data_IF_026569810944
#
_entry.id   IF_026569810944
#
_cell.length_a   1.000
_cell.length_b   1.000
_cell.length_c   1.000
_cell.angle_alpha   90.00
_cell.angle_beta   90.00
_cell.angle_gamma   90.00
#
_symmetry.space_group_name_H-M   'P 1'
#
loop_
_entity.id
_entity.type
_entity.pdbx_description
1 polymer ?
#
# COMPACT_ATOMS: atom_id res chain seq x y z
N UNK A 1 32.68 -24.56 -23.56
CA UNK A 1 32.99 -25.77 -23.79
C UNK A 1 31.42 -26.42 -24.03
N UNK A 2 30.29 -26.97 -24.79
CA UNK A 2 28.98 -27.89 -24.39
C UNK A 2 29.38 -29.19 -23.91
N UNK A 3 28.50 -29.52 -22.93
CA UNK A 3 28.95 -31.15 -22.69
C UNK A 3 27.86 -31.87 -23.28
N UNK A 4 27.93 -31.79 -23.89
CA UNK A 4 26.59 -32.62 -24.97
C UNK A 4 26.40 -34.11 -24.50
N UNK A 5 27.32 -34.54 -24.33
CA UNK A 5 27.22 -36.08 -23.83
C UNK A 5 26.65 -36.20 -22.59
N UNK A 6 26.54 -35.42 -21.45
CA UNK A 6 25.67 -35.33 -20.24
C UNK A 6 24.17 -34.58 -20.48
N UNK A 7 24.03 -33.74 -21.21
CA UNK A 7 22.72 -33.55 -22.03
C UNK A 7 21.94 -34.32 -23.18
N UNK A 8 22.69 -35.27 -23.56
CA UNK A 8 22.15 -36.01 -24.56
C UNK A 8 21.92 -35.37 -25.84
N UNK A 9 22.84 -34.49 -26.67
CA UNK A 9 23.07 -33.75 -27.63
C UNK A 9 21.33 -32.65 -27.30
N UNK A 10 21.10 -32.01 -26.49
CA UNK A 10 20.49 -30.91 -25.98
C UNK A 10 20.72 -29.33 -26.69
N UNK A 11 20.39 -28.95 -27.12
CA UNK A 11 20.95 -27.17 -26.75
C UNK A 11 21.37 -26.36 -25.32
N UNK A 12 21.92 -25.22 -25.24
CA UNK A 12 21.92 -24.82 -23.94
C UNK A 12 20.97 -24.05 -23.51
N UNK A 13 19.76 -23.80 -24.82
CA UNK A 13 18.75 -23.28 -24.64
C UNK A 13 17.57 -24.20 -23.94
N UNK A 14 17.49 -25.33 -24.68
CA UNK A 14 16.81 -26.38 -23.93
C UNK A 14 16.69 -26.70 -22.64
N UNK A 15 18.57 -26.26 -22.33
CA UNK A 15 18.70 -27.58 -21.38
C UNK A 15 18.22 -25.80 -19.96
N UNK A 16 18.45 -24.69 -20.24
CA UNK A 16 18.45 -23.63 -19.61
C UNK A 16 16.62 -23.29 -19.30
N UNK A 17 16.04 -23.72 -20.16
CA UNK A 17 14.32 -23.67 -20.21
C UNK A 17 14.07 -24.69 -19.21
N UNK A 18 14.39 -25.84 -19.24
CA UNK A 18 14.18 -26.85 -18.63
C UNK A 18 14.69 -27.33 -17.31
N UNK A 19 15.55 -25.88 -16.80
CA UNK A 19 15.89 -25.79 -15.82
C UNK A 19 15.95 -25.02 -14.45
N UNK A 20 14.86 -23.88 -15.73
CA UNK A 20 14.67 -22.60 -14.89
C UNK A 20 14.33 -23.23 -13.38
N UNK A 21 14.51 -22.39 -12.01
CA UNK A 21 13.79 -22.91 -11.22
C UNK A 21 12.20 -22.20 -10.98
N UNK A 22 11.64 -23.21 -10.68
CA UNK A 22 9.76 -22.66 -11.13
C UNK A 22 9.58 -21.50 -9.42
N UNK A 23 10.69 -21.18 -8.83
CA UNK A 23 10.17 -20.44 -7.71
C UNK A 23 11.06 -19.23 -7.98
N UNK A 24 11.34 -19.08 -8.84
CA UNK A 24 12.00 -17.39 -9.54
C UNK A 24 11.13 -16.69 -9.17
N UNK A 25 11.91 -15.64 -8.45
CA UNK A 25 11.43 -14.46 -7.86
C UNK A 25 10.96 -13.76 -9.22
N UNK A 26 9.68 -12.86 -9.19
CA UNK A 26 9.43 -11.99 -10.09
C UNK A 26 10.43 -10.57 -10.17
N UNK A 27 10.49 -10.18 -11.45
CA UNK A 27 11.59 -9.13 -11.83
C UNK A 27 10.74 -8.05 -10.92
N UNK A 28 10.92 -7.08 -10.25
CA UNK A 28 11.02 -5.76 -10.37
C UNK A 28 11.37 -4.37 -10.96
N UNK A 29 9.96 -4.35 -11.69
CA UNK A 29 10.16 -3.37 -13.14
C UNK A 29 10.46 -2.29 -12.44
N UNK A 30 9.97 -1.79 -11.79
CA UNK A 30 10.28 0.04 -11.14
C UNK A 30 11.53 0.04 -10.69
N UNK A 31 12.39 -1.02 -10.01
CA UNK A 31 13.70 -1.12 -9.66
C UNK A 31 14.59 -0.83 -10.57
N UNK A 32 14.36 -1.64 -11.69
CA UNK A 32 15.21 -1.63 -12.68
C UNK A 32 14.95 -0.42 -13.58
N UNK A 33 14.04 0.20 -13.64
CA UNK A 33 13.81 1.45 -13.85
C UNK A 33 14.48 2.44 -13.81
N UNK A 34 14.90 2.55 -11.78
CA UNK A 34 16.17 3.57 -11.44
C UNK A 34 17.45 3.00 -11.76
N UNK A 35 17.32 1.74 -12.06
CA UNK A 35 18.95 1.56 -12.73
C UNK A 35 19.39 1.47 -13.84
N UNK A 36 18.77 1.15 -15.04
CA UNK A 36 18.43 1.18 -16.40
C UNK A 36 17.79 2.12 -17.43
N UNK A 37 16.75 2.56 -16.74
CA UNK A 37 15.92 3.72 -17.03
C UNK A 37 15.93 4.83 -17.46
N UNK A 38 15.54 5.70 -18.15
CA UNK A 38 15.65 7.14 -18.30
C UNK A 38 15.13 7.90 -16.93
N UNK A 39 15.32 9.02 -16.42
CA UNK A 39 15.24 9.67 -15.41
C UNK A 39 14.75 10.99 -15.86
N UNK A 40 13.65 11.41 -15.33
CA UNK A 40 13.68 13.57 -15.24
C UNK A 40 12.78 13.79 -13.90
N UNK A 41 13.06 14.38 -13.22
CA UNK A 41 12.61 15.47 -12.75
C UNK A 41 11.71 15.91 -12.84
N UNK A 42 10.04 16.24 -11.92
CA UNK A 42 8.81 16.57 -12.20
C UNK A 42 7.90 17.00 -11.22
N UNK A 43 6.76 17.51 -11.19
CA UNK A 43 5.85 17.63 -10.39
C UNK A 43 4.44 17.37 -10.83
N UNK A 44 4.08 16.69 -9.84
CA UNK A 44 2.47 16.80 -10.14
C UNK A 44 1.28 17.62 -9.78
N UNK A 45 0.92 17.98 -10.96
CA UNK A 45 -0.28 19.02 -11.26
C UNK A 45 -1.39 18.05 -11.66
N UNK A 46 -2.36 18.45 -11.17
CA UNK A 46 -4.04 18.17 -11.19
C UNK A 46 -4.01 16.62 -11.27
N UNK A 47 -3.08 16.05 -10.60
CA UNK A 47 -3.04 14.34 -10.73
C UNK A 47 -2.72 13.90 -11.96
N UNK A 48 -2.15 14.38 -12.42
CA UNK A 48 -0.71 14.14 -13.21
C UNK A 48 0.49 14.71 -13.40
N UNK A 49 1.38 13.78 -14.33
CA UNK A 49 2.86 14.48 -14.03
C UNK A 49 3.46 14.47 -15.92
N UNK A 50 4.49 15.04 -16.31
CA UNK A 50 4.52 14.94 -17.63
C UNK A 50 6.14 14.06 -17.84
N UNK A 51 6.28 13.09 -18.47
CA UNK A 51 7.54 12.29 -18.53
C UNK A 51 7.55 12.13 -20.77
N UNK A 52 8.97 12.86 -20.90
CA UNK A 52 9.47 12.17 -22.07
C UNK A 52 8.07 12.81 -22.75
N UNK A 53 7.58 14.40 -22.85
CA UNK A 53 6.52 15.33 -23.98
C UNK A 53 5.16 14.45 -23.79
N UNK A 54 5.41 13.45 -23.15
CA UNK A 54 3.37 12.64 -22.77
C UNK A 54 2.84 13.49 -21.24
N UNK A 55 1.88 13.23 -21.10
CA UNK A 55 1.15 13.43 -20.10
C UNK A 55 0.99 11.81 -19.71
N UNK A 56 1.25 12.06 -17.73
CA UNK A 56 0.73 10.69 -17.15
C UNK A 56 -0.36 10.40 -15.89
N UNK A 57 -1.09 9.81 -15.65
CA UNK A 57 -1.87 10.02 -14.93
C UNK A 57 -1.62 9.13 -13.50
N UNK A 58 -1.92 9.95 -12.21
CA UNK A 58 -1.54 8.82 -10.46
C UNK A 58 -2.76 8.81 -10.32
N UNK A 59 -2.86 7.95 -9.32
CA UNK A 59 -3.93 7.27 -8.47
C UNK A 59 -4.78 8.35 -7.50
N UNK A 60 -5.90 8.93 -7.27
CA UNK A 60 -6.00 9.65 -5.86
C UNK A 60 -5.07 9.15 -4.89
N UNK A 61 -4.79 8.00 -4.26
CA UNK A 61 -3.93 7.37 -3.41
C UNK A 61 -2.97 7.63 -3.48
N UNK A 62 -2.08 6.96 -4.80
CA UNK A 62 -0.57 7.65 -5.14
C UNK A 62 -0.45 9.08 -4.75
N UNK A 63 -2.07 10.03 -4.73
CA UNK A 63 -1.69 11.69 -4.19
C UNK A 63 -1.74 11.72 -3.06
N UNK A 64 -2.28 10.83 -2.17
CA UNK A 64 -2.50 10.98 -0.96
C UNK A 64 -0.90 10.69 -0.27
N UNK A 65 -0.34 9.54 -0.72
CA UNK A 65 0.85 9.36 -0.17
C UNK A 65 2.26 10.42 -0.37
N UNK A 66 1.91 11.39 -1.34
CA UNK A 66 2.82 12.41 -1.15
C UNK A 66 3.22 13.06 -0.25
N UNK A 67 4.37 13.01 0.92
CA UNK A 67 5.09 13.85 1.54
C UNK A 67 4.84 15.32 1.31
N UNK A 68 5.72 16.05 0.42
CA UNK A 68 5.48 17.42 0.34
C UNK A 68 4.46 17.59 -0.67
N UNK A 69 3.90 19.45 -0.11
CA UNK A 69 2.35 19.90 -0.99
C UNK A 69 3.38 20.25 -2.43
N UNK A 70 4.53 20.42 -2.36
CA UNK A 70 4.91 20.97 -3.36
C UNK A 70 4.55 19.81 -4.83
N UNK A 71 4.78 18.49 -4.79
CA UNK A 71 4.59 17.50 -5.42
C UNK A 71 5.70 17.25 -6.26
N UNK A 72 6.72 17.46 -5.91
CA UNK A 72 8.09 17.16 -6.69
C UNK A 72 8.31 15.41 -6.93
N UNK A 73 8.11 15.35 -8.03
CA UNK A 73 8.80 13.60 -8.09
C UNK A 73 9.50 13.29 -9.17
N UNK A 74 10.31 12.34 -8.78
CA UNK A 74 11.14 11.49 -9.79
C UNK A 74 10.59 10.61 -10.78
N UNK A 75 10.48 11.23 -12.12
CA UNK A 75 9.82 9.95 -13.11
C UNK A 75 10.82 9.40 -13.59
N UNK A 76 10.77 7.75 -13.88
CA UNK A 76 11.95 6.48 -14.46
C UNK A 76 10.73 6.36 -15.18
N UNK A 77 11.43 5.70 -16.47
CA UNK A 77 11.15 5.12 -17.79
C UNK A 77 11.44 4.65 -18.65
N UNK A 78 11.52 3.67 -19.61
CA UNK A 78 12.28 3.26 -20.72
C UNK A 78 11.30 2.71 -22.09
N UNK A 79 11.37 3.27 -23.33
CA UNK A 79 10.65 2.73 -24.30
C UNK A 79 11.11 1.09 -24.49
N UNK A 80 9.78 0.71 -24.68
CA UNK A 80 9.76 -0.81 -24.82
C UNK A 80 9.62 -1.20 -26.55
N UNK A 81 8.94 -0.23 -27.19
CA UNK A 81 9.54 -0.52 -28.66
C UNK A 81 9.36 0.88 -29.18
N UNK A 82 9.63 1.10 -30.42
CA UNK A 82 9.64 2.54 -31.00
C UNK A 82 8.68 3.17 -30.58
N UNK A 83 9.20 3.94 -29.89
CA UNK A 83 8.19 5.26 -29.68
C UNK A 83 7.19 4.56 -28.48
N UNK A 84 6.91 3.87 -28.15
CA UNK A 84 5.75 3.38 -26.89
C UNK A 84 6.09 3.58 -25.47
N UNK A 85 5.87 4.22 -24.52
CA UNK A 85 5.91 4.46 -23.10
C UNK A 85 4.42 3.93 -22.71
N UNK A 86 4.50 3.25 -22.17
CA UNK A 86 3.17 3.06 -21.49
C UNK A 86 3.44 2.94 -20.12
N UNK A 87 4.33 2.78 -19.40
CA UNK A 87 4.48 2.48 -17.84
C UNK A 87 5.69 3.63 -17.35
N UNK A 88 4.96 4.51 -16.93
CA UNK A 88 6.40 5.52 -15.82
C UNK A 88 6.26 5.37 -14.01
N UNK A 89 7.33 4.42 -13.98
CA UNK A 89 7.47 5.06 -12.58
C UNK A 89 7.64 6.03 -11.45
N UNK A 90 6.81 6.10 -10.60
CA UNK A 90 6.89 7.43 -9.90
C UNK A 90 7.74 7.77 -8.29
N UNK A 91 8.64 8.25 -8.06
CA UNK A 91 9.24 8.42 -6.36
C UNK A 91 9.11 9.84 -6.18
N UNK A 92 9.28 9.47 -5.08
CA UNK A 92 9.64 11.02 -4.27
C UNK A 92 10.49 10.46 -3.37
N UNK A 93 11.82 11.34 -3.39
CA UNK A 93 13.36 11.46 -2.26
C UNK A 93 13.67 9.91 -2.08
N UNK A 94 13.13 9.35 -3.13
CA UNK A 94 14.28 7.38 -3.10
C UNK A 94 13.00 6.90 -2.94
N UNK A 95 11.61 6.94 -2.56
CA UNK A 95 10.62 5.87 -2.19
C UNK A 95 9.42 6.04 -3.27
N UNK A 96 9.44 4.59 -3.83
CA UNK A 96 8.36 4.37 -4.81
C UNK A 96 6.65 5.00 -4.33
N UNK A 97 6.18 5.49 -5.71
CA UNK A 97 4.82 6.01 -5.12
C UNK A 97 4.09 4.43 -6.03
N UNK A 98 3.91 4.93 -7.28
CA UNK A 98 3.21 4.44 -8.09
C UNK A 98 3.62 4.42 -8.86
N UNK A 99 3.45 3.34 -10.42
CA UNK A 99 3.32 3.03 -12.02
C UNK A 99 2.23 3.64 -12.45
N UNK A 100 2.42 5.33 -13.14
CA UNK A 100 1.89 6.05 -13.52
C UNK A 100 1.08 5.37 -15.10
N UNK A 101 0.13 5.76 -15.27
CA UNK A 101 0.01 5.00 -16.84
C UNK A 101 -0.76 6.50 -17.75
N UNK A 102 -0.24 5.90 -19.15
CA UNK A 102 -0.33 7.43 -19.73
C UNK A 102 -1.74 7.76 -20.04
N UNK A 103 -2.07 9.16 -20.31
CA UNK A 103 -3.28 9.66 -20.45
C UNK A 103 -3.45 9.92 -22.41
N UNK A 104 -4.02 8.85 -22.80
CA UNK A 104 -3.98 8.76 -23.93
C UNK A 104 -4.97 10.16 -24.66
N UNK A 105 -4.82 10.86 -25.77
CA UNK A 105 -5.75 11.61 -26.54
C UNK A 105 -6.66 10.61 -26.97
N UNK A 106 -7.76 11.34 -27.30
CA UNK A 106 -9.16 11.02 -28.15
C UNK A 106 -9.50 12.01 -29.41
N UNK A 107 -10.00 11.17 -29.76
CA UNK A 107 -11.26 12.81 -30.70
C UNK A 107 -12.77 13.47 -29.72
N UNK A 108 -12.98 14.26 -29.72
CA UNK A 108 -13.85 14.83 -28.55
C UNK A 108 -15.16 14.63 -29.84
N UNK A 109 -14.81 15.08 -31.17
CA UNK A 109 -16.11 15.06 -32.37
C UNK A 109 -16.89 13.80 -32.37
N UNK A 110 -17.86 13.35 -31.63
CA UNK A 110 -18.59 12.71 -31.90
C UNK A 110 -19.03 11.60 -32.82
N UNK A 111 -19.12 12.19 -34.11
CA UNK A 111 -19.17 11.74 -35.41
C UNK A 111 -17.90 10.84 -36.03
N UNK A 112 -16.86 11.51 -35.50
CA UNK A 112 -15.69 10.72 -35.97
C UNK A 112 -15.04 10.08 -35.30
N UNK A 113 -15.82 9.71 -33.61
CA UNK A 113 -14.79 8.96 -32.45
C UNK A 113 -14.75 7.22 -33.18
N UNK A 114 -13.87 6.90 -33.17
CA UNK A 114 -13.58 5.38 -33.35
C UNK A 114 -14.00 4.35 -32.23
N UNK A 115 -13.90 3.26 -32.46
CA UNK A 115 -14.18 2.37 -31.67
C UNK A 115 -13.08 2.21 -30.36
N UNK A 116 -11.78 2.80 -30.67
CA UNK A 116 -10.76 2.97 -30.05
C UNK A 116 -10.92 4.79 -28.80
N UNK A 117 -11.17 5.60 -29.74
CA UNK A 117 -11.33 6.58 -28.93
C UNK A 117 -12.89 5.94 -27.81
N UNK A 118 -13.71 5.58 -27.63
CA UNK A 118 -14.40 5.24 -26.78
C UNK A 118 -13.86 4.26 -25.67
N UNK A 119 -13.25 3.31 -25.87
CA UNK A 119 -12.06 2.60 -24.91
C UNK A 119 -11.44 3.70 -24.20
N UNK A 120 -10.41 5.04 -25.13
CA UNK A 120 -9.39 5.88 -24.36
C UNK A 120 -10.52 6.29 -23.58
N UNK A 121 -11.82 6.93 -23.69
CA UNK A 121 -12.78 8.15 -23.20
C UNK A 121 -13.29 6.96 -21.36
N UNK A 122 -13.49 6.11 -22.03
CA UNK A 122 -14.31 5.22 -20.86
C UNK A 122 -12.79 5.13 -19.61
N UNK A 123 -11.76 4.81 -20.58
CA UNK A 123 -10.76 4.72 -19.33
C UNK A 123 -10.37 5.82 -18.47
N UNK A 124 -10.55 7.10 -18.88
CA UNK A 124 -10.62 8.19 -18.47
C UNK A 124 -11.83 8.69 -17.11
N UNK A 125 -13.10 8.53 -18.05
CA UNK A 125 -13.78 8.10 -16.65
C UNK A 125 -13.97 7.25 -15.84
N UNK A 126 -13.39 6.37 -16.13
CA UNK A 126 -12.88 5.78 -14.72
C UNK A 126 -12.25 6.14 -13.61
N UNK A 127 -11.30 6.56 -14.23
CA UNK A 127 -10.36 7.57 -13.63
C UNK A 127 -11.05 8.76 -12.83
N UNK A 128 -11.84 9.30 -13.31
CA UNK A 128 -12.39 10.60 -12.99
C UNK A 128 -13.42 9.88 -11.61
N UNK A 129 -13.86 8.81 -11.81
CA UNK A 129 -14.95 8.11 -11.11
C UNK A 129 -14.38 7.44 -9.69
N UNK A 130 -12.64 7.38 -9.83
CA UNK A 130 -11.99 6.51 -8.75
C UNK A 130 -11.43 7.79 -8.36
N UNK A 131 -11.36 9.29 -8.60
CA UNK A 131 -11.51 9.95 -7.62
C UNK A 131 -12.59 10.63 -6.91
N UNK A 132 -13.71 10.47 -7.64
CA UNK A 132 -14.93 10.70 -6.47
C UNK A 132 -15.53 10.39 -5.52
N UNK A 133 -14.79 8.57 -5.88
CA UNK A 133 -15.10 7.73 -4.98
C UNK A 133 -14.11 8.19 -4.05
N UNK A 134 -12.55 8.44 -3.85
CA UNK A 134 -11.80 8.44 -3.04
C UNK A 134 -12.09 10.02 -2.09
N UNK A 135 -12.69 10.69 -2.91
CA UNK A 135 -12.89 11.95 -2.23
C UNK A 135 -14.23 12.22 -1.35
N UNK A 136 -14.90 11.20 -1.52
CA UNK A 136 -17.02 10.26 -1.29
C UNK A 136 -16.00 10.34 0.19
N UNK A 137 -15.63 8.93 0.02
CA UNK A 137 -15.12 8.19 1.47
C UNK A 137 -14.40 8.89 2.62
N UNK A 138 -13.76 9.72 2.06
CA UNK A 138 -13.18 10.97 2.89
C UNK A 138 -13.62 12.19 3.43
N UNK A 139 -14.88 12.42 2.54
CA UNK A 139 -15.17 14.04 2.68
C UNK A 139 -15.77 14.02 4.24
N UNK A 140 -15.70 14.53 5.24
CA UNK A 140 -16.38 14.45 6.68
C UNK A 140 -17.89 14.80 6.69
N UNK A 141 -18.24 14.39 7.30
CA UNK A 141 -19.83 14.32 7.50
C UNK A 141 -20.48 15.43 7.72
N UNK A 142 -21.40 16.33 7.15
CA UNK A 142 -21.85 17.29 7.49
C UNK A 142 -22.00 17.99 8.75
N UNK A 143 -20.81 18.99 9.13
CA UNK A 143 -21.32 19.58 10.43
C UNK A 143 -22.41 19.93 10.83
N UNK A 144 -22.73 19.23 11.71
CA UNK A 144 -24.02 19.76 12.59
C UNK A 144 -24.00 20.47 13.57
N UNK A 145 -24.54 21.76 13.74
CA UNK A 145 -24.36 22.32 15.07
C UNK A 145 -25.47 21.41 15.76
N UNK A 146 -24.44 20.85 16.92
CA UNK A 146 -24.66 20.36 19.00
C UNK A 146 -25.75 20.78 19.21
N UNK A 147 -27.10 20.73 19.38
CA UNK A 147 -27.55 21.58 20.55
C UNK A 147 -26.93 21.78 22.07
N UNK A 148 -27.08 22.26 22.74
CA UNK A 148 -26.48 22.84 24.30
C UNK A 148 -26.65 22.21 24.63
N UNK A 149 -28.12 21.63 24.79
CA UNK A 149 -28.43 20.24 25.76
C UNK A 149 -27.39 19.16 25.73
N UNK A 150 -27.52 18.91 24.30
CA UNK A 150 -26.73 17.12 23.86
C UNK A 150 -24.79 17.85 24.40
N UNK A 151 -24.66 18.97 24.46
CA UNK A 151 -23.17 19.24 24.57
C UNK A 151 -22.88 18.83 26.19
N UNK A 152 -23.86 19.86 26.62
CA UNK A 152 -23.46 19.49 28.17
C UNK A 152 -23.73 17.90 28.72
N UNK A 153 -24.86 17.15 28.36
CA UNK A 153 -24.78 15.92 28.57
C UNK A 153 -23.15 15.28 28.37
N UNK A 154 -22.81 15.60 27.02
CA UNK A 154 -21.36 14.48 26.71
C UNK A 154 -20.37 14.96 27.49
N UNK A 155 -20.28 16.48 27.82
CA UNK A 155 -19.36 17.50 28.77
C UNK A 155 -19.17 16.47 30.36
N UNK A 156 -20.43 15.76 30.82
CA UNK A 156 -20.89 15.52 32.07
C UNK A 156 -20.68 13.95 31.92
N UNK A 157 -19.91 13.33 30.97
CA UNK A 157 -19.87 11.47 30.48
C UNK A 157 -18.51 12.10 31.39
N UNK A 158 -18.32 11.02 32.40
CA UNK A 158 -17.30 10.42 32.99
C UNK A 158 -17.13 9.17 32.21
N UNK A 159 -15.12 9.04 31.35
CA UNK A 159 -15.16 8.09 30.86
C UNK A 159 -14.95 6.59 31.62
N UNK A 160 -16.06 5.54 31.06
CA UNK A 160 -16.32 4.14 31.54
C UNK A 160 -14.91 3.71 30.95
N UNK A 161 -14.28 3.01 31.97
CA UNK A 161 -12.92 2.22 31.03
C UNK A 161 -13.51 0.79 30.53
N UNK A 162 -13.31 0.70 29.48
CA UNK A 162 -14.22 -0.87 28.77
C UNK A 162 -13.05 -1.85 28.90
N UNK A 163 -12.80 -2.48 29.52
CA UNK A 163 -11.71 -3.66 29.79
C UNK A 163 -12.30 -4.80 28.76
N UNK A 164 -11.34 -4.83 27.66
CA UNK A 164 -11.58 -5.70 26.26
C UNK A 164 -10.64 -7.11 27.00
N UNK A 165 -11.95 -7.85 27.61
CA UNK A 165 -11.72 -9.55 27.58
C UNK A 165 -11.12 -10.34 26.13
N UNK A 166 -9.89 -10.71 26.63
CA UNK A 166 -9.39 -11.55 24.97
C UNK A 166 -10.57 -12.81 25.36
N UNK A 167 -10.97 -13.01 24.00
CA UNK A 167 -11.71 -14.09 23.95
C UNK A 167 -10.74 -15.03 23.48
N UNK A 168 -10.71 -16.34 24.36
CA UNK A 168 -9.99 -17.68 23.79
C UNK A 168 -10.58 -18.12 22.90
N UNK A 169 -9.95 -19.70 21.88
CA UNK A 169 -10.43 -20.30 21.09
C UNK A 169 -11.66 -21.08 21.57
N UNK A 170 -12.07 -21.43 22.68
CA UNK A 170 -12.97 -22.05 23.27
C UNK A 170 -14.16 -21.07 23.60
N UNK A 171 -13.99 -19.54 23.48
CA UNK A 171 -15.03 -19.01 23.19
C UNK A 171 -15.71 -18.17 24.63
N UNK A 172 -14.92 -18.87 25.32
CA UNK A 172 -14.62 -18.66 26.44
C UNK A 172 -13.84 -16.82 27.05
N UNK A 173 -14.74 -15.75 27.62
CA UNK A 173 -13.56 -14.40 28.10
C UNK A 173 -12.45 -14.69 29.38
N UNK A 174 -11.73 -14.66 28.98
CA UNK A 174 -10.73 -14.16 30.23
C UNK A 174 -10.22 -12.86 30.42
N UNK A 175 -10.18 -12.77 31.82
CA UNK A 175 -9.61 -11.62 32.15
C UNK A 175 -8.41 -11.49 32.31
N UNK A 176 -7.33 -9.93 32.29
CA UNK A 176 -6.52 -9.94 31.86
C UNK A 176 -5.43 -10.17 32.98
N UNK A 177 -5.97 -10.02 34.35
CA UNK A 177 -5.71 -10.00 35.57
C UNK A 177 -5.22 -12.10 36.33
N UNK A 178 -5.29 -12.81 35.29
CA UNK A 178 -5.59 -14.51 35.65
C UNK A 178 -4.17 -14.58 36.31
N UNK A 179 -3.37 -13.97 36.09
CA UNK A 179 -2.03 -14.07 36.22
C UNK A 179 -0.94 -13.28 37.78
N UNK A 180 -1.69 -12.42 38.21
CA UNK A 180 -1.16 -12.09 39.78
C UNK A 180 -1.96 -11.69 40.72
N UNK A 181 -1.73 -12.19 42.39
CA UNK A 181 -1.99 -11.93 43.60
C UNK A 181 -3.26 -12.38 44.14
N UNK A 182 -3.32 -13.41 44.48
CA UNK A 182 -4.26 -13.97 45.64
C UNK A 182 -3.84 -14.79 46.70
N UNK A 183 -2.00 -14.25 46.48
CA UNK A 183 -0.97 -14.90 47.97
C UNK A 183 -1.28 -13.35 48.68
N UNK A 184 -2.02 -12.64 49.10
CA UNK A 184 -1.39 -11.88 50.01
C UNK A 184 -0.96 -12.98 51.40
N UNK A 185 0.33 -13.08 51.57
CA UNK A 185 0.79 -13.93 52.63
C UNK A 185 0.96 -12.91 53.44
N UNK A 186 0.24 -12.91 54.66
CA UNK A 186 0.51 -12.16 55.98
C UNK A 186 1.69 -12.31 56.54
N UNK A 187 2.81 -11.26 56.61
CA UNK A 187 4.20 -11.68 57.17
C UNK A 187 4.90 -12.44 58.42
N UNK A 188 3.71 -13.01 58.85
CA UNK A 188 3.79 -14.15 60.05
C UNK A 188 4.21 -15.75 59.71
N UNK A 189 3.33 -16.11 58.19
CA UNK A 189 3.73 -17.26 57.48
C UNK A 189 5.15 -17.52 57.65
N UNK A 190 5.89 -16.46 56.76
CA UNK A 190 7.42 -16.56 56.32
C UNK A 190 8.74 -16.81 57.54
N UNK A 191 8.16 -16.94 58.98
CA UNK A 191 9.09 -17.28 59.61
C UNK A 191 8.67 -18.60 60.11
N UNK A 192 7.58 -19.36 60.04
CA UNK A 192 7.35 -20.53 60.20
C UNK A 192 8.01 -21.57 58.91
N UNK A 193 8.26 -21.40 57.69
CA UNK A 193 8.90 -22.29 56.88
C UNK A 193 10.38 -21.90 56.79
N UNK A 194 10.86 -20.69 57.40
CA UNK A 194 12.26 -20.32 57.93
C UNK A 194 12.53 -21.57 58.67
N UNK A 195 12.01 -21.20 59.94
CA UNK A 195 12.11 -22.18 61.05
C UNK A 195 12.03 -24.17 61.12
N UNK A 196 11.03 -24.26 60.15
CA UNK A 196 11.24 -25.34 59.52
C UNK A 196 12.45 -26.54 58.98
N UNK A 197 13.22 -25.55 57.71
CA UNK A 197 14.36 -25.66 56.89
C UNK A 197 15.50 -25.33 57.93
N UNK A 198 15.66 -25.21 59.28
CA UNK A 198 16.98 -24.92 59.95
C UNK A 198 17.51 -26.10 60.35
N UNK A 199 16.26 -26.65 60.79
CA UNK A 199 16.34 -28.26 61.52
C UNK A 199 16.26 -29.50 60.73
N UNK A 200 16.88 -29.24 59.38
CA UNK A 200 17.16 -30.47 58.49
C UNK A 200 18.30 -30.78 58.00
#
# INVERSE_FOLDING_TARGET
HSNEAYWGGRTRWEVLQESVNPELASIDKHRLAVLLGEHRATSVRRGSIKANYRSFALSPEAIGKLKDRNGKVDAYWWEQEDGQMDEVYVYEGGRYIETAVEVERFNEASIEQTAEDRKKLHGQLQRVKSFDTYITERLPGKARLLKEETHRMLTDLEPQEVVTLRRGEDGELHDENETEDWLVTSPEVDDIRARALADL
#
